data_IF_403121366287
#
_entry.id   IF_403121366287
#
_cell.length_a   1.000
_cell.length_b   1.000
_cell.length_c   1.000
_cell.angle_alpha   90.00
_cell.angle_beta   90.00
_cell.angle_gamma   90.00
#
_symmetry.space_group_name_H-M   'P 1'
#
loop_
_entity.id
_entity.type
_entity.pdbx_description
1 polymer ?
#
# COMPACT_ATOMS: atom_id res chain seq x y z
N UNK A 1 -22.73 5.70 2.78
CA UNK A 1 -22.95 4.81 3.71
C UNK A 1 -23.04 3.42 3.40
N UNK A 2 -21.89 2.76 2.97
CA UNK A 2 -21.69 1.18 2.30
C UNK A 2 -21.15 0.21 3.75
N UNK A 3 -21.64 -0.06 4.58
CA UNK A 3 -21.41 -1.10 5.49
C UNK A 3 -20.76 -2.59 4.45
N UNK A 4 -19.70 -2.92 5.03
CA UNK A 4 -18.98 -4.00 4.34
C UNK A 4 -19.57 -5.05 5.57
N UNK A 5 -20.54 -5.93 5.46
CA UNK A 5 -20.72 -7.22 6.31
C UNK A 5 -19.54 -8.51 5.98
N UNK A 6 -18.95 -8.38 6.79
CA UNK A 6 -18.26 -10.14 6.62
C UNK A 6 -18.27 -10.48 7.93
N UNK A 7 -18.98 -12.30 7.61
CA UNK A 7 -18.40 -13.65 8.19
C UNK A 7 -17.21 -14.47 7.88
N UNK A 8 -16.24 -14.04 8.98
CA UNK A 8 -15.14 -15.19 8.76
C UNK A 8 -15.47 -16.05 9.73
N UNK A 9 -15.74 -17.06 8.83
CA UNK A 9 -15.87 -18.59 9.70
C UNK A 9 -14.14 -18.93 9.66
N UNK A 10 -14.40 -19.91 11.10
CA UNK A 10 -13.25 -20.44 11.55
C UNK A 10 -11.55 -19.76 11.85
N UNK A 11 -11.23 -19.57 12.76
CA UNK A 11 -9.82 -19.57 12.87
C UNK A 11 -9.87 -21.13 13.46
N UNK A 12 -8.59 -21.85 13.25
CA UNK A 12 -7.88 -23.22 13.45
C UNK A 12 -6.81 -22.80 14.44
N UNK A 13 -7.18 -23.02 15.36
CA UNK A 13 -5.72 -22.81 16.40
C UNK A 13 -5.51 -24.07 16.26
N UNK A 14 -4.23 -24.19 16.27
CA UNK A 14 -3.40 -25.64 16.71
C UNK A 14 -2.25 -25.75 17.82
N UNK A 15 -2.98 -26.50 18.63
CA UNK A 15 -2.71 -26.88 20.37
C UNK A 15 -2.27 -28.01 20.69
N UNK A 16 -0.70 -28.60 20.78
CA UNK A 16 0.01 -29.59 20.33
C UNK A 16 -0.10 -30.23 19.17
N UNK A 17 -0.19 -30.12 18.36
CA UNK A 17 -0.23 -30.67 16.74
C UNK A 17 -1.71 -31.05 15.97
N UNK A 18 -2.52 -31.07 17.24
CA UNK A 18 -3.85 -31.39 17.20
C UNK A 18 -4.78 -29.98 16.67
N UNK A 19 -5.72 -29.74 15.88
CA UNK A 19 -6.93 -28.83 15.38
C UNK A 19 -7.18 -28.87 16.80
N UNK A 20 -7.65 -28.02 17.47
CA UNK A 20 -8.62 -27.54 18.42
C UNK A 20 -9.39 -26.44 17.26
N UNK A 21 -10.49 -26.98 17.10
CA UNK A 21 -12.00 -26.40 16.86
C UNK A 21 -12.69 -25.44 18.25
N UNK A 22 -11.99 -24.45 18.34
CA UNK A 22 -12.83 -23.39 18.70
C UNK A 22 -13.61 -21.90 17.46
N UNK A 23 -14.58 -22.64 17.16
CA UNK A 23 -15.34 -22.10 16.36
C UNK A 23 -15.77 -20.64 17.33
N UNK A 24 -15.23 -19.53 16.92
CA UNK A 24 -15.72 -18.05 17.40
C UNK A 24 -15.52 -17.64 16.13
N UNK A 25 -17.04 -17.32 15.33
CA UNK A 25 -17.60 -16.61 14.60
C UNK A 25 -17.24 -14.96 15.11
N UNK A 26 -15.96 -14.51 14.61
CA UNK A 26 -15.81 -13.14 15.18
C UNK A 26 -16.25 -12.34 13.92
N UNK A 27 -17.48 -11.45 13.94
CA UNK A 27 -18.06 -10.06 13.13
C UNK A 27 -17.04 -9.34 13.13
N UNK A 28 -16.60 -9.11 12.27
CA UNK A 28 -16.22 -7.89 11.85
C UNK A 28 -16.87 -6.69 11.01
N UNK A 29 -17.63 -5.62 11.70
CA UNK A 29 -18.53 -4.56 11.31
C UNK A 29 -17.99 -3.21 12.27
N UNK A 30 -17.47 -2.68 11.29
CA UNK A 30 -17.12 -1.17 11.05
C UNK A 30 -17.62 -0.53 9.99
N UNK A 31 -18.28 0.84 10.23
CA UNK A 31 -18.02 1.62 9.25
C UNK A 31 -16.80 2.74 9.29
N UNK A 32 -16.48 3.27 7.89
CA UNK A 32 -15.43 3.86 7.45
C UNK A 32 -16.24 5.38 7.65
N UNK A 33 -15.20 6.80 7.70
CA UNK A 33 -15.54 8.04 7.25
C UNK A 33 -14.39 8.76 6.36
N UNK A 34 -13.85 9.30 5.43
CA UNK A 34 -13.27 9.47 4.57
C UNK A 34 -13.99 10.94 4.26
N UNK A 35 -12.50 11.97 4.78
CA UNK A 35 -12.76 13.50 4.39
C UNK A 35 -11.37 13.77 3.78
N UNK A 36 -11.70 14.31 2.82
CA UNK A 36 -10.97 15.02 2.00
C UNK A 36 -10.65 16.39 1.44
N UNK A 37 -9.74 16.84 1.44
CA UNK A 37 -9.23 18.22 0.27
C UNK A 37 -8.39 18.59 -0.33
N UNK A 38 -8.24 18.63 -1.15
CA UNK A 38 -7.25 19.52 -1.91
C UNK A 38 -7.11 20.80 -2.51
N UNK A 39 -6.13 21.26 -3.15
CA UNK A 39 -5.80 22.39 -3.12
C UNK A 39 -4.61 22.96 -4.30
N UNK A 40 -4.83 23.21 -5.35
CA UNK A 40 -3.37 23.13 -6.49
C UNK A 40 -4.03 24.68 -7.57
N UNK A 41 -1.95 24.32 -7.93
CA UNK A 41 -2.14 25.63 -8.78
C UNK A 41 -1.98 25.21 -10.03
N UNK A 42 -2.01 25.80 -11.37
CA UNK A 42 -1.16 25.41 -12.79
C UNK A 42 -0.61 26.88 -12.87
N UNK A 43 0.54 27.38 -13.43
CA UNK A 43 1.12 28.22 -14.34
C UNK A 43 1.66 28.14 -15.40
N UNK A 44 1.81 28.72 -16.40
CA UNK A 44 2.36 28.70 -17.86
C UNK A 44 3.79 29.55 -17.28
N UNK A 45 5.10 28.79 -17.50
CA UNK A 45 5.72 29.73 -17.02
C UNK A 45 6.56 30.20 -18.17
N UNK A 46 6.29 29.97 -19.48
CA UNK A 46 6.86 30.29 -21.10
C UNK A 46 5.82 29.63 -21.77
N UNK A 47 6.49 30.48 -23.47
CA UNK A 47 5.43 29.63 -24.22
C UNK A 47 5.30 28.65 -24.70
N UNK A 48 6.46 27.37 -24.01
CA UNK A 48 6.43 26.18 -24.18
C UNK A 48 6.70 25.36 -22.84
N UNK A 49 6.32 25.87 -21.93
CA UNK A 49 6.48 25.45 -20.48
C UNK A 49 5.10 25.43 -19.34
N UNK A 50 5.15 24.50 -18.97
CA UNK A 50 3.84 24.22 -17.79
C UNK A 50 4.12 23.82 -16.78
N UNK A 51 3.53 24.44 -15.51
CA UNK A 51 3.97 23.77 -14.26
C UNK A 51 2.65 23.83 -13.61
N UNK A 52 2.45 22.48 -12.59
CA UNK A 52 1.48 22.36 -11.68
C UNK A 52 1.62 22.08 -10.69
N UNK A 53 1.03 21.83 -9.83
CA UNK A 53 1.32 21.33 -7.72
C UNK A 53 -0.34 21.01 -7.66
N UNK A 54 -0.24 20.05 -7.02
CA UNK A 54 -1.80 19.78 -6.00
C UNK A 54 -1.55 19.03 -4.97
N UNK A 55 -1.74 20.08 -3.65
CA UNK A 55 -1.45 19.36 -2.08
C UNK A 55 -2.92 18.23 -2.11
N UNK A 56 -2.64 17.53 -1.68
CA UNK A 56 -4.07 16.54 -1.16
C UNK A 56 -3.97 16.06 0.61
N UNK A 57 -4.82 16.42 0.93
CA UNK A 57 -4.89 15.79 2.30
C UNK A 57 -6.27 14.77 2.50
N UNK A 58 -5.71 13.34 3.03
CA UNK A 58 -6.94 12.63 3.53
C UNK A 58 -7.18 12.46 4.79
N UNK A 59 -8.37 12.50 5.66
CA UNK A 59 -8.38 12.29 6.94
C UNK A 59 -9.27 10.52 6.90
N UNK A 60 -8.92 9.59 7.52
CA UNK A 60 -9.77 8.15 7.41
C UNK A 60 -9.90 7.99 8.56
N UNK A 61 -11.60 7.12 9.64
CA UNK A 61 -12.12 6.72 10.47
C UNK A 61 -12.37 5.90 10.76
N UNK A 62 -12.75 4.68 11.63
CA UNK A 62 -13.34 3.73 11.50
C UNK A 62 -12.78 2.50 11.41
N UNK A 63 -13.38 1.73 10.68
CA UNK A 63 -12.65 0.06 10.17
C UNK A 63 -11.98 0.37 8.98
N UNK A 64 -10.42 0.12 9.46
CA UNK A 64 -9.40 0.50 8.46
C UNK A 64 -8.78 -1.10 8.29
N UNK A 65 -9.10 -1.63 9.16
CA UNK A 65 -8.20 -3.54 8.64
C UNK A 65 -8.88 -3.96 7.31
N UNK A 66 -8.13 -4.94 7.03
CA UNK A 66 -8.18 -6.27 5.87
C UNK A 66 -8.95 -7.41 6.37
N UNK A 67 -10.15 -7.65 6.67
CA UNK A 67 -10.99 -8.48 7.44
C UNK A 67 -10.23 -9.90 6.62
N UNK A 68 -9.93 -9.93 5.23
CA UNK A 68 -9.65 -11.17 5.10
C UNK A 68 -7.71 -11.29 5.23
N UNK A 69 -7.57 -10.53 5.80
CA UNK A 69 -5.30 -10.34 6.10
C UNK A 69 -5.62 -11.28 7.77
N UNK A 70 -5.13 -12.08 7.83
CA UNK A 70 -4.41 -13.38 8.49
C UNK A 70 -3.13 -12.50 9.32
N UNK A 71 -2.91 -12.82 10.35
CA UNK A 71 -1.14 -11.95 10.68
C UNK A 71 -0.96 -13.43 11.67
N UNK A 72 0.79 -13.90 11.52
CA UNK A 72 1.36 -15.25 12.18
C UNK A 72 1.70 -14.21 13.43
N UNK A 73 1.49 -14.74 14.46
CA UNK A 73 1.91 -14.48 16.05
C UNK A 73 2.71 -15.51 16.62
N UNK A 74 3.71 -15.32 16.66
CA UNK A 74 4.30 -16.58 17.67
C UNK A 74 5.04 -16.06 18.77
N UNK A 75 5.07 -16.97 19.86
CA UNK A 75 5.84 -16.70 21.44
C UNK A 75 6.82 -17.68 21.13
N UNK A 76 7.45 -17.57 21.62
CA UNK A 76 9.03 -18.34 21.88
C UNK A 76 9.56 -18.18 23.36
N UNK A 77 9.24 -19.57 24.22
CA UNK A 77 9.85 -19.67 25.39
C UNK A 77 11.22 -18.81 25.80
N UNK A 78 11.11 -18.06 26.79
CA UNK A 78 12.23 -17.07 26.76
C UNK A 78 13.77 -17.67 27.64
N UNK A 79 13.37 -19.33 27.93
CA UNK A 79 14.19 -19.87 28.79
C UNK A 79 15.03 -21.00 27.65
N UNK A 80 14.54 -20.67 26.73
CA UNK A 80 15.08 -21.84 25.58
C UNK A 80 16.51 -21.12 24.88
N UNK A 81 17.05 -21.39 24.04
CA UNK A 81 17.95 -20.73 23.55
C UNK A 81 17.39 -20.14 22.01
N UNK A 82 17.85 -19.03 21.27
CA UNK A 82 17.10 -18.52 20.17
C UNK A 82 17.17 -19.74 18.81
N UNK A 83 18.28 -20.17 19.19
CA UNK A 83 18.69 -21.40 18.04
C UNK A 83 17.74 -22.66 18.15
N UNK A 84 16.91 -22.60 18.98
CA UNK A 84 15.49 -23.67 19.21
C UNK A 84 14.12 -23.00 19.06
N UNK A 85 14.29 -21.57 18.95
CA UNK A 85 13.04 -20.59 18.97
C UNK A 85 11.79 -21.43 17.90
N UNK A 86 12.06 -21.93 16.73
CA UNK A 86 11.43 -22.40 15.58
C UNK A 86 10.86 -23.52 16.60
N UNK A 87 11.53 -24.79 17.36
CA UNK A 87 10.57 -25.91 18.06
C UNK A 87 9.43 -25.49 19.08
N UNK A 88 9.96 -24.74 19.88
CA UNK A 88 9.42 -24.36 21.37
C UNK A 88 8.77 -22.89 21.02
N UNK A 89 8.02 -22.27 19.85
CA UNK A 89 7.05 -21.50 19.09
C UNK A 89 5.90 -21.70 19.54
N UNK A 90 4.87 -21.16 20.18
CA UNK A 90 3.14 -21.51 20.34
C UNK A 90 3.29 -20.10 18.89
N UNK A 91 2.41 -20.51 18.07
CA UNK A 91 1.82 -19.46 17.00
C UNK A 91 0.64 -20.01 16.88
N UNK A 92 -0.26 -18.24 16.84
CA UNK A 92 -1.28 -17.82 16.18
C UNK A 92 -1.55 -17.42 15.61
N UNK A 93 -2.49 -17.79 14.61
CA UNK A 93 -3.27 -16.70 12.67
C UNK A 93 -4.44 -15.89 14.05
N UNK A 94 -4.15 -14.46 13.68
CA UNK A 94 -4.80 -13.37 13.82
C UNK A 94 -5.54 -12.71 12.82
N UNK A 95 -6.72 -11.96 12.93
CA UNK A 95 -6.97 -10.60 12.08
C UNK A 95 -5.74 -10.15 11.96
N UNK A 96 -5.64 -8.96 11.15
CA UNK A 96 -4.70 -7.85 11.93
C UNK A 96 -5.65 -6.73 12.50
N UNK A 97 -4.87 -6.01 12.83
CA UNK A 97 -5.15 -4.61 13.81
C UNK A 97 -4.31 -3.44 12.94
N UNK A 98 -5.30 -2.65 12.66
CA UNK A 98 -4.94 -1.32 12.28
C UNK A 98 -5.21 -0.05 13.35
N UNK A 99 -4.70 0.80 13.46
CA UNK A 99 -5.24 1.95 14.43
C UNK A 99 -6.16 2.52 13.39
N UNK A 100 -7.40 2.91 13.99
CA UNK A 100 -8.93 3.42 13.80
C UNK A 100 -8.83 4.90 12.90
N UNK A 101 -7.51 5.45 12.84
CA UNK A 101 -6.72 6.67 11.92
C UNK A 101 -6.16 6.76 11.34
N UNK A 102 -6.48 7.31 9.77
CA UNK A 102 -5.04 7.61 9.11
C UNK A 102 -5.26 8.57 8.34
N UNK A 103 -4.25 9.53 8.51
CA UNK A 103 -4.20 10.80 8.06
C UNK A 103 -2.97 10.92 7.04
N UNK A 104 -3.13 10.81 5.65
CA UNK A 104 -2.56 10.89 4.50
C UNK A 104 -2.41 12.46 3.70
N UNK A 105 -1.29 12.77 3.76
CA UNK A 105 -0.75 14.10 2.77
C UNK A 105 -0.16 13.89 1.63
N UNK A 106 -0.40 14.25 0.74
CA UNK A 106 0.38 13.71 -1.29
C UNK A 106 0.53 15.13 -1.58
N UNK A 107 1.51 15.22 -2.03
CA UNK A 107 2.29 16.48 -2.92
C UNK A 107 2.36 15.88 -4.50
N UNK A 108 1.63 15.98 -5.24
CA UNK A 108 2.16 15.90 -6.96
C UNK A 108 1.88 17.07 -7.76
N UNK A 109 3.09 17.01 -8.62
CA UNK A 109 3.57 18.01 -9.26
C UNK A 109 3.60 17.77 -10.70
N UNK A 110 3.53 18.23 -12.12
CA UNK A 110 2.91 18.06 -13.47
C UNK A 110 4.37 19.26 -13.92
N UNK A 111 5.29 18.46 -14.88
CA UNK A 111 6.26 19.83 -16.00
C UNK A 111 6.07 19.08 -16.82
N UNK A 112 4.86 20.12 -18.09
CA UNK A 112 5.51 19.99 -19.29
C UNK A 112 6.42 20.88 -20.06
N UNK A 113 7.04 20.26 -20.62
CA UNK A 113 8.01 21.13 -21.12
C UNK A 113 7.94 20.79 -22.77
N UNK A 114 7.80 21.60 -23.70
CA UNK A 114 7.98 21.49 -25.39
C UNK A 114 9.39 22.02 -25.67
N UNK A 115 10.11 21.43 -26.62
CA UNK A 115 11.19 21.41 -27.47
C UNK A 115 10.65 21.82 -29.27
N UNK A 116 10.67 22.47 -29.58
CA UNK A 116 10.32 23.27 -31.00
C UNK A 116 11.58 22.69 -31.92
N UNK A 117 12.57 22.33 -31.27
CA UNK A 117 14.10 21.70 -32.48
C UNK A 117 13.32 20.34 -32.98
N UNK A 118 13.36 19.58 -31.81
CA UNK A 118 13.28 18.27 -32.07
C UNK A 118 11.73 17.27 -32.07
N UNK A 119 10.80 19.15 -31.90
CA UNK A 119 9.40 18.73 -32.17
C UNK A 119 8.76 17.26 -30.89
N UNK A 120 9.39 17.97 -29.88
CA UNK A 120 8.54 17.08 -28.68
C UNK A 120 8.49 17.60 -27.16
N UNK A 121 7.49 16.95 -26.72
CA UNK A 121 7.26 17.13 -25.29
C UNK A 121 7.98 16.10 -24.12
N UNK A 122 8.90 16.91 -23.35
CA UNK A 122 8.40 16.11 -22.09
C UNK A 122 7.40 16.60 -21.21
N UNK A 123 7.71 15.19 -20.06
CA UNK A 123 6.40 14.91 -19.25
C UNK A 123 6.65 14.60 -18.13
N UNK A 124 7.20 15.29 -16.63
CA UNK A 124 7.66 15.35 -15.79
C UNK A 124 6.55 15.13 -14.53
N UNK A 125 6.34 14.05 -14.23
CA UNK A 125 5.58 13.63 -12.99
C UNK A 125 6.40 13.47 -11.42
N UNK A 126 5.76 14.03 -10.63
CA UNK A 126 6.56 13.93 -9.38
C UNK A 126 5.62 13.58 -8.02
N UNK A 127 4.90 12.24 -7.77
CA UNK A 127 3.92 12.43 -6.37
C UNK A 127 5.27 12.08 -5.33
N UNK A 128 4.69 12.92 -4.10
CA UNK A 128 5.37 12.83 -2.69
C UNK A 128 4.16 12.23 -2.19
N UNK A 129 3.91 10.92 -1.18
CA UNK A 129 2.90 10.53 -0.09
C UNK A 129 3.85 10.61 0.99
N UNK A 130 2.81 10.77 2.36
CA UNK A 130 3.26 10.47 3.55
C UNK A 130 2.20 10.49 4.71
N UNK A 131 2.18 9.32 5.55
CA UNK A 131 1.06 9.03 6.40
C UNK A 131 1.64 8.79 8.18
N UNK A 132 0.36 9.09 8.91
CA UNK A 132 0.79 8.89 9.93
C UNK A 132 0.99 7.33 10.48
N UNK A 133 0.82 6.30 9.49
CA UNK A 133 1.36 5.01 9.93
C UNK A 133 2.75 5.22 9.75
N UNK A 134 3.35 6.22 9.12
CA UNK A 134 5.27 6.23 8.80
C UNK A 134 5.57 5.40 7.64
N UNK A 135 4.95 5.46 6.93
CA UNK A 135 4.92 5.77 5.54
C UNK A 135 5.23 6.49 4.69
N UNK A 136 6.15 6.27 3.38
CA UNK A 136 6.45 7.78 2.80
C UNK A 136 6.62 7.03 1.95
N UNK A 137 6.05 7.56 0.23
CA UNK A 137 6.21 7.00 -0.50
C UNK A 137 6.18 7.76 -1.86
N UNK A 138 7.23 7.82 -3.12
CA UNK A 138 7.90 8.46 -3.88
C UNK A 138 7.39 8.22 -5.39
N UNK A 139 6.88 8.84 -6.52
CA UNK A 139 6.90 8.21 -7.76
C UNK A 139 7.47 9.63 -8.66
N UNK A 140 8.33 9.17 -9.71
CA UNK A 140 8.95 9.70 -10.66
C UNK A 140 8.10 8.92 -12.01
N UNK A 141 7.40 9.79 -12.84
CA UNK A 141 7.20 9.48 -14.26
C UNK A 141 7.71 10.32 -15.22
N UNK A 142 8.37 9.70 -16.13
CA UNK A 142 9.26 10.39 -17.17
C UNK A 142 8.42 10.28 -18.58
N UNK A 143 7.51 11.08 -19.86
CA UNK A 143 7.36 10.73 -20.72
C UNK A 143 7.74 11.38 -22.01
N UNK A 144 8.88 11.01 -22.89
CA UNK A 144 9.65 11.76 -23.81
C UNK A 144 8.37 11.75 -25.26
N UNK A 145 7.43 12.57 -25.63
CA UNK A 145 6.59 12.23 -26.66
C UNK A 145 7.38 12.46 -27.88
N UNK A 146 7.91 11.98 -28.83
CA UNK A 146 8.49 12.52 -29.99
C UNK A 146 7.16 12.14 -31.04
N UNK A 147 6.77 14.01 -31.71
CA UNK A 147 6.22 13.55 -33.07
C UNK A 147 7.54 13.04 -34.71
N UNK A 148 6.85 12.78 -34.82
CA UNK A 148 7.62 11.94 -36.33
C UNK A 148 6.62 12.30 -37.33
N UNK A 149 7.46 12.38 -38.38
CA UNK A 149 6.49 12.68 -39.76
C UNK A 149 5.24 12.05 -40.31
N UNK A 150 4.55 11.91 -40.88
CA UNK A 150 3.17 11.39 -41.20
C UNK A 150 2.67 11.24 -40.24
N UNK A 151 1.86 11.78 -39.19
CA UNK A 151 0.87 11.43 -38.01
C UNK A 151 1.34 10.74 -37.22
N UNK A 152 2.79 10.04 -36.69
CA UNK A 152 3.59 9.32 -36.32
C UNK A 152 4.01 9.86 -34.84
N UNK A 153 3.67 9.33 -33.87
CA UNK A 153 4.17 9.77 -32.53
C UNK A 153 4.68 8.17 -31.43
N UNK A 154 5.89 8.73 -31.10
CA UNK A 154 6.68 7.59 -30.22
C UNK A 154 6.55 8.43 -28.73
N UNK A 155 6.12 7.74 -27.88
CA UNK A 155 6.58 8.24 -26.38
C UNK A 155 7.29 6.85 -25.48
N UNK A 156 8.26 6.88 -25.24
CA UNK A 156 9.22 6.49 -24.49
C UNK A 156 9.13 6.57 -23.09
N UNK A 157 8.60 5.71 -22.05
CA UNK A 157 8.22 6.03 -20.84
C UNK A 157 8.83 5.08 -19.47
N UNK A 158 9.31 5.89 -18.80
CA UNK A 158 9.79 5.42 -17.40
C UNK A 158 8.94 6.06 -16.26
N UNK A 159 9.08 4.64 -15.12
CA UNK A 159 8.23 5.17 -13.77
C UNK A 159 9.31 4.19 -12.85
N UNK A 160 8.86 4.99 -11.88
CA UNK A 160 9.89 4.84 -10.63
C UNK A 160 9.14 4.36 -9.37
N UNK A 161 8.83 3.67 -8.82
CA UNK A 161 8.16 3.65 -7.15
C UNK A 161 8.85 3.86 -6.23
N UNK A 162 8.99 4.07 -5.12
CA UNK A 162 9.14 3.66 -4.01
C UNK A 162 8.43 4.01 -2.58
N UNK A 163 8.03 2.45 -1.88
CA UNK A 163 7.96 2.95 -0.31
C UNK A 163 8.75 2.57 0.85
N UNK A 164 8.55 3.10 2.10
CA UNK A 164 8.96 2.11 2.78
C UNK A 164 7.39 1.84 3.87
N UNK A 165 7.73 0.68 4.54
CA UNK A 165 6.98 -0.29 5.17
C UNK A 165 6.39 0.98 6.62
N UNK A 166 5.28 0.48 6.42
CA UNK A 166 4.35 1.09 7.98
C UNK A 166 5.06 0.66 9.26
N UNK A 167 4.91 1.45 10.44
CA UNK A 167 5.31 1.08 11.52
C UNK A 167 5.03 -0.08 12.25
N UNK A 168 3.70 -0.70 11.69
CA UNK A 168 2.55 -1.73 12.34
C UNK A 168 2.89 -3.38 11.78
N UNK A 169 4.04 -2.84 10.21
CA UNK A 169 3.87 -4.19 9.45
C UNK A 169 5.20 -5.04 10.08
N UNK A 170 4.99 -6.10 9.92
CA UNK A 170 5.77 -7.22 9.93
C UNK A 170 5.36 -8.16 9.05
N UNK A 171 6.03 -9.20 8.10
CA UNK A 171 5.06 -10.41 7.74
C UNK A 171 4.96 -11.73 8.37
N UNK A 172 5.80 -11.28 10.00
CA UNK A 172 4.95 -12.50 10.97
C UNK A 172 5.55 -11.78 12.35
N UNK A 173 5.40 -11.84 13.35
CA UNK A 173 5.63 -11.09 15.11
C UNK A 173 5.92 -12.58 15.57
N UNK A 174 7.63 -11.90 15.72
CA UNK A 174 7.89 -13.06 17.18
C UNK A 174 8.53 -12.42 17.85
N UNK A 175 7.70 -12.78 19.41
CA UNK A 175 7.71 -12.08 20.66
C UNK A 175 8.30 -13.47 21.70
N UNK A 176 9.85 -13.07 22.22
CA UNK A 176 10.85 -14.20 23.15
C UNK A 176 9.80 -14.06 25.14
N UNK A 177 8.60 -14.16 24.58
CA UNK A 177 7.61 -13.65 26.25
C UNK A 177 6.90 -15.40 26.06
N UNK A 178 6.17 -15.69 27.06
CA UNK A 178 5.31 -16.45 27.41
C UNK A 178 4.06 -15.74 26.71
N UNK A 179 3.40 -16.22 25.99
CA UNK A 179 2.01 -15.23 25.34
C UNK A 179 1.29 -15.61 26.82
N UNK A 180 0.24 -14.23 26.63
CA UNK A 180 -0.40 -13.56 27.51
C UNK A 180 -1.76 -14.52 27.62
N UNK A 181 -2.26 -15.17 28.39
CA UNK A 181 -3.29 -16.36 28.71
C UNK A 181 -4.79 -15.50 29.15
N UNK A 182 -6.04 -15.71 28.47
CA UNK A 182 -7.06 -15.04 29.10
C UNK A 182 -6.90 -15.63 30.64
N UNK A 183 -7.73 -14.77 31.38
CA UNK A 183 -7.67 -15.49 32.93
C UNK A 183 -9.14 -16.13 32.58
N UNK A 184 -9.37 -17.44 33.27
CA UNK A 184 -10.00 -18.40 33.58
C UNK A 184 -9.83 -19.54 32.15
N UNK A 185 -9.41 -19.05 30.63
CA UNK A 185 -9.25 -19.83 29.59
C UNK A 185 -7.63 -19.90 29.26
N UNK A 186 -6.82 -21.03 30.52
CA UNK A 186 -6.08 -22.14 29.62
C UNK A 186 -5.61 -22.03 28.45
N UNK A 187 -4.55 -21.72 27.73
CA UNK A 187 -4.59 -21.65 26.10
C UNK A 187 -5.12 -20.63 25.34
N UNK A 188 -5.92 -20.03 26.16
CA UNK A 188 -6.63 -18.77 24.94
C UNK A 188 -5.85 -18.12 24.94
N UNK A 189 -5.16 -17.17 23.90
CA UNK A 189 -4.74 -15.81 23.82
C UNK A 189 -5.39 -14.83 24.63
N UNK A 190 -4.82 -13.96 25.50
CA UNK A 190 -5.55 -12.46 25.49
C UNK A 190 -4.99 -11.62 24.56
N UNK A 191 -5.41 -10.56 24.25
CA UNK A 191 -5.76 -9.70 22.67
C UNK A 191 -5.15 -8.16 23.17
N UNK A 192 -5.59 -8.22 24.85
CA UNK A 192 -5.59 -7.11 25.48
C UNK A 192 -4.32 -6.78 25.83
N UNK A 193 -3.63 -8.25 26.27
CA UNK A 193 -1.98 -7.93 26.86
C UNK A 193 -1.08 -8.32 25.54
N UNK A 194 -1.20 -8.11 24.37
CA UNK A 194 -0.46 -8.40 23.55
C UNK A 194 0.85 -7.17 23.45
N UNK A 195 2.24 -7.63 22.92
CA UNK A 195 3.28 -6.77 23.28
C UNK A 195 3.21 -5.13 22.11
N UNK A 196 2.05 -5.41 21.40
CA UNK A 196 1.90 -4.55 20.45
C UNK A 196 0.28 -4.08 19.92
N UNK A 197 0.25 -3.23 20.00
CA UNK A 197 -1.34 -2.16 19.70
C UNK A 197 -1.78 -2.36 18.48
N UNK A 198 -0.98 -2.70 17.82
CA UNK A 198 -1.28 -2.45 16.21
C UNK A 198 -0.29 -3.54 15.49
N UNK A 199 -0.92 -4.08 14.36
CA UNK A 199 -0.18 -5.04 13.48
C UNK A 199 -0.78 -5.63 12.36
N UNK A 200 -0.19 -5.61 11.19
CA UNK A 200 -0.82 -6.12 9.52
C UNK A 200 0.76 -6.54 9.04
N UNK A 201 0.48 -7.91 7.95
CA UNK A 201 1.11 -8.53 7.34
C UNK A 201 0.77 -8.27 5.88
N UNK A 202 0.26 -7.09 5.72
CA UNK A 202 -0.46 -6.94 4.23
C UNK A 202 0.72 -6.00 3.38
N UNK A 203 1.11 -6.65 2.46
CA UNK A 203 2.02 -6.74 1.43
C UNK A 203 1.65 -5.19 0.81
N UNK A 204 0.57 -4.27 0.95
CA UNK A 204 0.20 -3.27 0.47
C UNK A 204 0.97 -2.32 1.66
N UNK A 205 1.09 -2.27 2.69
CA UNK A 205 2.07 -1.81 3.85
C UNK A 205 3.45 -2.31 4.05
N UNK A 206 4.21 -2.92 3.70
CA UNK A 206 5.48 -3.14 3.64
C UNK A 206 6.33 -2.37 2.79
N UNK A 207 7.47 -2.10 2.85
CA UNK A 207 8.52 -1.65 2.22
C UNK A 207 8.88 -2.18 0.71
N UNK A 208 8.66 -1.93 -0.24
CA UNK A 208 9.40 -1.71 -1.67
C UNK A 208 9.63 -0.89 -2.49
N UNK A 209 10.01 -1.01 -3.93
CA UNK A 209 10.50 -0.62 -4.92
C UNK A 209 9.84 -0.86 -6.29
N UNK A 210 9.43 -0.07 -7.42
CA UNK A 210 9.21 -0.94 -8.83
C UNK A 210 9.59 0.10 -9.87
N UNK A 211 10.18 -0.26 -10.60
CA UNK A 211 10.05 0.79 -12.02
C UNK A 211 9.73 -0.41 -13.38
N UNK A 212 9.48 0.44 -13.58
CA UNK A 212 8.44 -0.06 -15.29
C UNK A 212 9.09 1.03 -16.49
N UNK A 213 9.41 0.28 -17.45
CA UNK A 213 9.56 1.21 -18.55
C UNK A 213 8.38 0.48 -19.70
N UNK A 214 8.47 1.32 -20.72
CA UNK A 214 6.89 1.75 -21.52
C UNK A 214 7.61 2.17 -23.09
N UNK A 215 6.68 1.88 -24.09
CA UNK A 215 7.00 2.21 -25.22
C UNK A 215 5.62 2.54 -25.57
N UNK A 216 4.76 3.95 -25.85
CA UNK A 216 3.65 3.86 -26.65
C UNK A 216 4.26 4.08 -28.30
N UNK A 217 3.27 3.76 -28.93
CA UNK A 217 3.30 4.51 -30.73
C UNK A 217 1.86 4.51 -31.52
N UNK A 218 1.77 5.23 -31.39
CA UNK A 218 0.83 6.12 -31.77
C UNK A 218 0.73 7.09 -33.34
N UNK A 219 -0.52 6.63 -34.35
CA UNK A 219 -0.64 7.34 -35.90
C UNK A 219 -2.17 8.12 -35.87
N UNK A 220 -1.83 9.97 -35.93
CA UNK A 220 -2.91 10.45 -36.58
C UNK A 220 -3.31 10.19 -37.75
N UNK A 221 -4.18 9.26 -38.43
CA UNK A 221 -4.42 9.32 -39.67
C UNK A 221 -5.62 10.99 -40.14
N UNK A 222 -5.46 11.29 -41.31
CA UNK A 222 -6.58 12.73 -42.10
C UNK A 222 -7.55 12.32 -41.68
N UNK A 223 -8.27 11.39 -41.26
CA UNK A 223 -9.77 11.55 -41.15
C UNK A 223 -10.02 11.31 -39.54
N UNK A 224 -9.09 12.28 -38.77
CA UNK A 224 -9.00 11.84 -37.53
C UNK A 224 -9.10 10.63 -36.51
N UNK A 225 -9.13 9.93 -37.35
CA UNK A 225 -9.05 8.42 -36.66
C UNK A 225 -7.33 7.97 -35.65
N UNK A 226 -7.27 8.13 -34.86
CA UNK A 226 -6.02 7.90 -34.29
C UNK A 226 -5.71 6.17 -33.85
N UNK A 227 -4.76 5.80 -34.00
CA UNK A 227 -4.52 4.13 -33.31
C UNK A 227 -3.18 4.46 -32.60
N UNK A 228 -3.61 3.50 -31.34
CA UNK A 228 -2.49 3.48 -30.57
C UNK A 228 -1.96 1.77 -29.53
N UNK A 229 -0.74 1.88 -29.64
CA UNK A 229 -0.58 0.51 -29.07
C UNK A 229 0.74 1.05 -28.16
N UNK A 230 0.32 0.29 -27.19
CA UNK A 230 1.43 0.31 -25.94
C UNK A 230 1.92 -0.79 -25.41
N UNK A 231 3.45 -0.86 -24.90
CA UNK A 231 4.01 -2.10 -24.15
C UNK A 231 4.46 -1.57 -23.06
N UNK A 232 3.76 -1.99 -21.94
CA UNK A 232 5.17 -1.78 -20.51
C UNK A 232 5.28 -3.09 -19.90
N UNK A 233 6.81 -2.90 -19.36
CA UNK A 233 7.25 -4.01 -18.07
C UNK A 233 7.88 -3.35 -17.02
N UNK A 234 7.78 -4.24 -15.96
CA UNK A 234 7.39 -4.00 -15.20
C UNK A 234 8.29 -5.04 -13.98
#
# INVERSE_FOLDING_TARGET
>A
NGGAHIDIGNSVGLVNGAPSETLETARFRGDREDLSGSLGFSQILGRDTVFSADFNYLHSTGFLENPHKLVLMGFANPATPPVFDYLFTTLFAMPENRPDTHNQSTLNTHLTQYFAAPDAALHLDYSYSRDDWGIKSQTVEVDWVQALDDGWTVTPRFRYYTQNEADFYQPYFIFREAYPQSPGNPGQLDYSQLPVDAWSSDQRLSGFGARSVGLIISRKFENNLKLEIGFEDY
#
